data_IF_257627085724
#
_entry.id   IF_257627085724
#
_cell.length_a   1.000
_cell.length_b   1.000
_cell.length_c   1.000
_cell.angle_alpha   90.00
_cell.angle_beta   90.00
_cell.angle_gamma   90.00
#
_symmetry.space_group_name_H-M   'P 1'
#
loop_
_entity.id
_entity.type
_entity.pdbx_description
1 polymer ?
#
# COMPACT_ATOMS: atom_id res chain seq x y z
N UNK A 1 9.03 -3.25 8.81
CA UNK A 1 8.51 -2.11 9.15
C UNK A 1 7.30 -1.61 9.58
N UNK A 2 6.56 -1.49 10.75
CA UNK A 2 5.48 -1.09 10.90
C UNK A 2 4.38 -0.05 10.40
N UNK A 3 3.14 -0.11 9.76
CA UNK A 3 2.16 0.32 8.95
C UNK A 3 1.35 0.99 9.59
N UNK A 4 0.30 1.98 9.28
CA UNK A 4 -0.45 2.24 9.96
C UNK A 4 -1.66 2.93 8.55
N UNK A 5 -2.32 2.39 7.94
CA UNK A 5 -3.35 2.93 6.98
C UNK A 5 -4.16 3.34 7.49
N UNK A 6 -4.60 4.94 7.14
CA UNK A 6 -5.89 5.48 7.84
C UNK A 6 -6.50 6.26 6.66
N UNK A 7 -7.84 6.20 6.35
CA UNK A 7 -8.52 7.23 5.36
C UNK A 7 -9.80 7.38 5.35
N UNK A 8 -10.36 8.13 4.91
CA UNK A 8 -11.61 8.14 4.85
C UNK A 8 -11.73 8.00 3.19
N UNK A 9 -13.11 7.37 2.67
CA UNK A 9 -13.70 7.04 1.12
C UNK A 9 -15.02 7.30 1.27
N UNK A 10 -15.56 8.60 0.63
CA UNK A 10 -16.95 8.70 0.50
C UNK A 10 -17.19 8.78 -1.01
N UNK A 11 -18.44 8.24 -1.41
CA UNK A 11 -18.36 8.15 -2.99
C UNK A 11 -20.13 9.85 -2.69
N UNK A 12 -19.64 11.17 -3.11
CA UNK A 12 -20.48 11.49 -3.18
C UNK A 12 -21.41 11.73 -4.39
N UNK A 13 -23.10 11.26 -4.33
CA UNK A 13 -23.34 11.44 -6.14
C UNK A 13 -25.20 11.98 -5.45
N UNK A 14 -25.77 12.92 -5.85
CA UNK A 14 -27.02 12.56 -6.12
C UNK A 14 -28.03 11.81 -6.89
N UNK A 15 -27.96 10.72 -5.91
CA UNK A 15 -29.27 9.62 -6.14
C UNK A 15 -28.66 8.07 -6.90
N UNK A 16 -27.51 7.71 -6.35
CA UNK A 16 -26.93 6.65 -7.02
C UNK A 16 -25.73 5.82 -5.52
N UNK A 17 -25.15 4.48 -6.06
CA UNK A 17 -24.55 4.02 -5.81
C UNK A 17 -23.05 4.32 -6.07
N UNK A 18 -22.30 4.94 -4.97
CA UNK A 18 -20.75 5.00 -4.96
C UNK A 18 -20.17 3.85 -4.69
N UNK A 19 -19.07 3.68 -5.06
CA UNK A 19 -18.08 2.53 -4.06
C UNK A 19 -16.49 3.26 -4.34
N UNK A 20 -15.66 3.16 -2.64
CA UNK A 20 -14.50 3.29 -2.98
C UNK A 20 -13.80 2.27 -2.47
N UNK A 21 -12.61 1.79 -2.65
CA UNK A 21 -11.76 0.96 -1.84
C UNK A 21 -10.23 1.83 -2.13
N UNK A 22 -9.37 0.66 -1.16
CA UNK A 22 -8.09 1.20 -0.58
C UNK A 22 -7.61 0.24 -0.44
N UNK A 23 -6.40 -0.52 -1.30
CA UNK A 23 -5.49 -1.58 -1.39
C UNK A 23 -3.93 -1.31 -1.15
N UNK A 24 -3.59 -2.45 -0.14
CA UNK A 24 -2.27 -2.15 -0.03
C UNK A 24 -1.85 -3.27 -0.64
N UNK A 25 -0.60 -3.56 -2.36
CA UNK A 25 -0.42 -4.65 -2.60
C UNK A 25 1.14 -4.67 -2.54
N UNK A 26 1.32 -6.28 -2.26
CA UNK A 26 3.20 -6.42 -2.18
C UNK A 26 3.27 -6.79 -3.72
N UNK A 27 4.53 -6.70 -3.98
CA UNK A 27 5.05 -6.55 -5.39
C UNK A 27 6.20 -7.59 -5.42
N UNK A 28 6.75 -8.11 -4.14
CA UNK A 28 7.91 -8.87 -4.09
C UNK A 28 8.03 -10.16 -3.03
N UNK A 29 6.42 -10.57 -2.87
CA UNK A 29 5.54 -12.16 -2.51
C UNK A 29 4.57 -12.26 -2.91
N UNK A 30 3.76 -13.47 -3.00
CA UNK A 30 2.25 -14.17 -3.19
C UNK A 30 1.70 -12.80 -2.65
N UNK A 31 0.86 -11.52 -3.46
CA UNK A 31 0.41 -10.66 -3.02
C UNK A 31 -0.81 -11.12 -1.90
N UNK A 32 -0.61 -10.35 -0.85
CA UNK A 32 -1.99 -9.99 0.05
C UNK A 32 -2.47 -9.30 -0.16
N UNK A 33 -3.65 -9.30 -0.42
CA UNK A 33 -4.32 -8.11 -1.44
C UNK A 33 -5.21 -7.92 -0.30
N UNK A 34 -5.59 -6.53 0.65
CA UNK A 34 -5.91 -5.65 1.55
C UNK A 34 -7.45 -5.01 1.05
N UNK A 35 -7.98 -5.47 0.77
CA UNK A 35 -9.31 -4.42 -0.05
C UNK A 35 -10.79 -4.33 0.86
N UNK A 36 -10.69 -2.91 0.95
CA UNK A 36 -12.00 -2.33 1.26
C UNK A 36 -13.39 -1.80 0.50
N UNK A 37 -13.91 -1.94 0.89
CA UNK A 37 -15.25 -1.96 0.20
C UNK A 37 -16.80 -0.72 0.92
N UNK A 38 -16.89 0.36 0.19
CA UNK A 38 -17.98 0.91 0.90
C UNK A 38 -19.25 1.06 -0.06
N UNK A 39 -20.18 0.97 0.80
CA UNK A 39 -21.16 1.06 -0.17
C UNK A 39 -21.76 2.54 -0.19
N UNK A 40 -22.28 3.22 -1.69
CA UNK A 40 -22.44 4.79 -1.36
C UNK A 40 -23.30 5.40 -0.19
N UNK A 41 -23.17 6.05 0.49
CA UNK A 41 -23.70 6.76 1.20
C UNK A 41 -23.45 8.45 1.08
N UNK A 42 -24.20 9.25 1.66
CA UNK A 42 -23.58 11.05 1.82
C UNK A 42 -22.56 10.96 2.51
N UNK A 43 -21.95 9.98 3.61
CA UNK A 43 -21.70 9.52 4.35
C UNK A 43 -19.88 8.89 3.99
N UNK A 44 -19.02 9.85 4.14
CA UNK A 44 -17.73 9.01 4.16
C UNK A 44 -17.69 8.05 5.08
N UNK A 45 -17.22 6.80 4.78
CA UNK A 45 -16.61 5.73 5.78
C UNK A 45 -15.10 5.94 5.85
N UNK A 46 -14.93 6.05 7.27
CA UNK A 46 -13.56 5.86 7.58
C UNK A 46 -12.78 4.31 7.94
N UNK A 47 -12.23 3.97 7.22
CA UNK A 47 -10.88 2.76 8.39
C UNK A 47 -9.94 3.07 8.11
N UNK A 48 -9.33 1.79 9.13
CA UNK A 48 -7.94 1.56 9.61
C UNK A 48 -7.51 0.52 9.56
N UNK A 49 -6.06 -0.01 8.98
CA UNK A 49 -5.38 -1.06 8.92
C UNK A 49 -4.59 -0.70 9.40
N UNK A 50 -3.75 -1.53 10.02
CA UNK A 50 -2.28 -1.96 10.43
C UNK A 50 -1.68 -3.14 10.47
N UNK A 51 -0.12 -3.39 10.24
CA UNK A 51 0.54 -4.40 10.50
C UNK A 51 2.17 -4.17 10.04
N UNK A 52 2.78 -5.21 9.66
CA UNK A 52 4.27 -4.97 9.49
C UNK A 52 4.25 -5.51 7.76
N UNK A 53 5.25 -4.59 7.43
CA UNK A 53 5.73 -4.35 5.94
C UNK A 53 6.73 -5.14 5.82
N UNK A 54 7.22 -6.11 5.27
CA UNK A 54 9.01 -6.60 5.10
C UNK A 54 9.47 -5.73 4.41
N UNK A 55 10.88 -6.16 3.96
CA UNK A 55 11.34 -5.20 2.86
C UNK A 55 10.53 -5.90 1.22
N UNK A 56 10.63 -4.84 0.37
CA UNK A 56 10.09 -4.48 -0.61
C UNK A 56 9.33 -4.27 -1.55
N UNK A 57 8.95 -4.09 -2.82
CA UNK A 57 8.38 -2.70 -3.33
C UNK A 57 6.75 -3.24 -2.69
N UNK A 58 5.94 -2.21 -2.81
CA UNK A 58 4.37 -2.04 -2.77
C UNK A 58 3.69 -0.89 -3.41
N UNK A 59 2.35 -1.16 -3.37
CA UNK A 59 1.82 0.11 -3.75
C UNK A 59 0.29 0.15 -2.96
N UNK A 60 -0.25 1.56 -3.02
CA UNK A 60 -1.27 2.15 -2.42
C UNK A 60 -2.22 2.14 -3.42
N UNK A 61 -3.14 1.60 -4.05
CA UNK A 61 -3.85 2.01 -4.86
C UNK A 61 -4.92 2.60 -4.06
N UNK A 62 -5.58 3.63 -4.64
CA UNK A 62 -7.24 4.18 -4.36
C UNK A 62 -7.80 4.02 -5.22
N UNK A 63 -9.47 3.69 -5.32
CA UNK A 63 -9.87 3.67 -6.33
C UNK A 63 -11.89 4.19 -5.87
N UNK A 64 -12.17 4.86 -6.86
CA UNK A 64 -13.37 5.20 -6.31
C UNK A 64 -14.32 4.90 -7.87
N UNK A 65 -15.54 4.41 -7.60
CA UNK A 65 -16.11 4.07 -8.78
C UNK A 65 -17.75 4.44 -8.64
N UNK A 66 -18.54 4.88 -9.55
CA UNK A 66 -19.64 5.51 -9.56
C UNK A 66 -20.69 4.32 -10.74
N UNK A 67 -21.74 3.39 -10.15
CA UNK A 67 -22.14 1.97 -10.46
C UNK A 67 -23.79 2.97 -11.60
N UNK A 68 -23.96 3.07 -12.12
CA UNK A 68 -24.82 3.56 -13.31
C UNK A 68 -25.87 2.75 -13.14
N UNK A 69 -26.06 1.68 -12.49
CA UNK A 69 -27.10 0.91 -12.24
C UNK A 69 -28.39 1.06 -10.99
N UNK A 70 -27.72 2.43 -10.18
CA UNK A 70 -28.77 2.92 -9.53
C UNK A 70 -29.16 4.36 -9.77
N UNK A 71 -29.22 4.89 -10.87
CA UNK A 71 -29.31 6.32 -10.65
C UNK A 71 -30.90 6.22 -11.09
N UNK A 72 -31.68 6.68 -10.09
CA UNK A 72 -33.34 6.65 -10.38
C UNK A 72 -33.43 8.28 -10.38
N UNK A 73 -33.46 8.12 -11.76
CA UNK A 73 -35.00 9.42 -12.24
C UNK A 73 -34.28 10.43 -13.09
N UNK A 74 -32.78 10.56 -13.19
CA UNK A 74 -32.38 11.35 -14.54
C UNK A 74 -31.43 11.12 -15.44
N UNK A 75 -31.98 11.04 -16.34
CA UNK A 75 -31.43 10.38 -18.27
C UNK A 75 -30.09 11.02 -18.28
N UNK A 76 -29.23 11.00 -17.50
CA UNK A 76 -27.79 11.42 -17.79
C UNK A 76 -26.65 11.04 -16.85
N UNK A 77 -26.58 10.11 -15.93
CA UNK A 77 -25.81 10.22 -14.91
C UNK A 77 -24.44 8.82 -15.57
N UNK A 78 -23.80 9.46 -16.43
CA UNK A 78 -22.88 8.34 -16.37
C UNK A 78 -21.50 7.56 -15.29
N UNK A 79 -21.83 6.45 -15.46
CA UNK A 79 -21.16 6.19 -14.26
C UNK A 79 -19.59 6.71 -14.35
N UNK A 80 -18.89 7.18 -13.53
CA UNK A 80 -17.12 7.07 -13.51
C UNK A 80 -16.26 6.30 -12.70
N UNK A 81 -15.50 6.17 -12.88
CA UNK A 81 -14.03 5.56 -12.32
C UNK A 81 -12.91 6.74 -12.16
N UNK A 82 -12.56 6.79 -11.07
CA UNK A 82 -10.86 7.15 -10.38
C UNK A 82 -10.33 6.66 -9.41
N UNK A 83 -8.98 6.19 -10.12
CA UNK A 83 -7.87 5.33 -9.99
C UNK A 83 -6.53 6.12 -9.18
N UNK A 84 -6.37 5.87 -8.37
CA UNK A 84 -4.70 6.64 -7.80
C UNK A 84 -4.03 5.65 -6.98
N UNK A 85 -2.55 5.87 -7.92
CA UNK A 85 -1.55 4.59 -7.44
C UNK A 85 -1.09 5.52 -6.73
N UNK A 86 -0.13 4.81 -5.53
CA UNK A 86 0.94 5.05 -4.95
C UNK A 86 2.12 4.19 -4.52
N UNK A 87 3.24 4.30 -5.49
CA UNK A 87 4.63 3.24 -5.21
C UNK A 87 5.29 3.56 -4.09
N UNK A 88 5.72 2.62 -3.23
CA UNK A 88 6.90 2.81 -2.19
C UNK A 88 7.60 1.46 -2.63
N UNK A 89 9.10 2.12 -1.79
CA UNK A 89 9.61 0.89 -1.54
C UNK A 89 9.93 0.99 0.33
N UNK A 90 10.11 -0.37 1.04
CA UNK A 90 10.34 -0.17 1.94
C UNK A 90 12.07 -1.36 2.04
N UNK A 91 13.46 -0.97 2.33
CA UNK A 91 14.39 -1.26 2.53
C UNK A 91 14.75 -1.87 3.90
N UNK A 92 15.40 -3.07 4.02
CA UNK A 92 16.05 -3.03 5.32
C UNK A 92 17.06 -2.49 5.08
N UNK A 93 17.10 -1.37 6.80
CA UNK A 93 18.14 -1.16 6.72
C UNK A 93 19.16 -1.58 7.80
N UNK A 94 20.46 -2.19 7.36
CA UNK A 94 21.22 -3.19 8.27
C UNK A 94 21.24 -1.95 9.68
N UNK A 95 21.57 -2.29 10.84
CA UNK A 95 22.16 -2.01 12.03
C UNK A 95 23.51 -1.66 11.61
N UNK A 96 23.69 -1.23 12.73
CA UNK A 96 25.46 -0.12 12.67
C UNK A 96 25.96 -1.22 12.96
N UNK A 97 25.85 -2.55 14.21
CA UNK A 97 26.58 -3.63 14.88
C UNK A 97 26.88 -4.46 13.72
N UNK A 98 25.69 -4.77 12.91
CA UNK A 98 25.79 -5.58 11.47
C UNK A 98 26.72 -5.39 10.61
N UNK A 99 26.95 -3.82 10.08
CA UNK A 99 27.89 -3.50 9.15
C UNK A 99 29.01 -3.36 10.05
N UNK A 100 29.29 -3.24 11.31
CA UNK A 100 30.74 -3.33 11.85
C UNK A 100 31.15 -4.87 11.75
N UNK A 101 30.01 -5.89 11.71
CA UNK A 101 30.63 -6.90 12.49
C UNK A 101 30.98 -7.72 10.71
N UNK A 102 30.26 -6.88 9.58
CA UNK A 102 30.77 -7.34 8.32
C UNK A 102 32.10 -7.02 8.05
N UNK A 103 32.45 -5.49 8.50
CA UNK A 103 33.73 -4.78 8.42
C UNK A 103 34.70 -5.94 8.80
N UNK A 104 34.51 -6.24 10.64
CA UNK A 104 35.12 -6.87 11.54
C UNK A 104 35.80 -8.42 10.61
N UNK A 105 34.91 -8.92 10.24
CA UNK A 105 35.06 -10.33 9.40
C UNK A 105 36.45 -10.00 8.10
N UNK A 106 36.04 -8.87 7.46
CA UNK A 106 36.82 -8.40 6.33
C UNK A 106 38.21 -8.18 6.31
N UNK A 107 37.98 -7.53 7.89
CA UNK A 107 39.56 -7.17 8.55
C UNK A 107 40.54 -8.11 8.98
N UNK A 108 39.55 -9.27 9.04
CA UNK A 108 40.25 -10.22 9.65
C UNK A 108 40.35 -11.60 8.94
N UNK A 109 39.75 -11.11 7.66
CA UNK A 109 40.42 -12.12 6.16
C UNK A 109 41.34 -11.45 5.47
N UNK A 110 41.81 -10.49 5.30
CA UNK A 110 42.66 -9.41 5.02
C UNK A 110 43.88 -9.30 5.63
N UNK A 111 43.62 -9.70 7.21
CA UNK A 111 44.72 -10.02 8.08
C UNK A 111 45.34 -11.36 7.87
N UNK A 112 44.14 -12.53 7.57
CA UNK A 112 44.57 -14.04 7.67
C UNK A 112 45.55 -13.59 5.79
N UNK A 113 45.02 -12.87 5.06
CA UNK A 113 45.76 -13.19 4.04
C UNK A 113 46.87 -12.94 3.91
N UNK A 114 47.45 -11.94 4.60
CA UNK A 114 48.65 -11.09 4.92
C UNK A 114 49.69 -12.01 5.45
N UNK A 115 49.13 -12.94 6.51
CA UNK A 115 50.13 -14.02 7.03
C UNK A 115 50.50 -15.39 5.86
N UNK A 116 49.44 -15.50 5.08
CA UNK A 116 50.22 -16.36 3.85
C UNK A 116 50.87 -16.41 2.93
N UNK A 117 51.24 -14.64 2.68
CA UNK A 117 52.11 -13.78 1.59
C UNK A 117 53.67 -14.26 2.75
#
# INVERSE_FOLDING_TARGET
MNYVLRGMVGAYMDGGLGMGSVALVDHGAASEVFQFITPGSWDALSFSSSGLLAAGSYSLLAGAMISPDHAQGLDAYMGGSAEYEFYFEVAAVPEPSTTMLLLAGLGLLGFAARRRV
#
